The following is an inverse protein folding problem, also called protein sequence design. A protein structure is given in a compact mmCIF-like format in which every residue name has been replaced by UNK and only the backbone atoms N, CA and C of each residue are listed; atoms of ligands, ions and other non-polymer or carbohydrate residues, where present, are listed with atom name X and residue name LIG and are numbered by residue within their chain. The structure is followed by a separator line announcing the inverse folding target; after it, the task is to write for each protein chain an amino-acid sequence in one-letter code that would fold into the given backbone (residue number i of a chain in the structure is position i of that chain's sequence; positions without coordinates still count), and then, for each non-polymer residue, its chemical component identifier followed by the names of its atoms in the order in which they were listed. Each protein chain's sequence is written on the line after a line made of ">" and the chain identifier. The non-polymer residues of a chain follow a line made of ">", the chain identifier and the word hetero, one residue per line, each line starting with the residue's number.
data_IF_338283351628
#
_entry.id   IF_338283351628
#
_cell.length_a   1.000
_cell.length_b   1.000
_cell.length_c   1.000
_cell.angle_alpha   90.00
_cell.angle_beta   90.00
_cell.angle_gamma   90.00
#
_symmetry.space_group_name_H-M   'P 1'
#
loop_
_entity.id
_entity.type
_entity.pdbx_description
1 polymer ?
#
# COMPACT_ATOMS: atom_id res chain seq x y z
N UNK A 1 -3.13 -38.55 8.31
CA UNK A 1 -1.90 -37.37 7.87
C UNK A 1 -0.94 -38.52 6.14
N UNK A 2 -1.20 -37.34 5.16
CA UNK A 2 -0.93 -38.17 3.93
C UNK A 2 0.57 -37.95 4.51
N UNK A 3 1.64 -38.70 3.83
CA UNK A 3 2.78 -38.71 3.79
C UNK A 3 3.26 -37.70 2.63
N UNK A 4 4.37 -37.46 3.29
CA UNK A 4 5.57 -35.97 2.64
C UNK A 4 5.62 -36.52 0.85
N UNK A 5 5.31 -35.68 0.54
CA UNK A 5 5.52 -36.02 -1.29
C UNK A 5 6.89 -35.86 -1.46
N UNK A 6 8.33 -36.18 -1.02
CA UNK A 6 9.27 -36.02 -1.69
C UNK A 6 10.05 -35.98 -2.83
N UNK A 7 8.82 -36.65 -3.60
CA UNK A 7 9.36 -36.64 -5.08
C UNK A 7 8.48 -35.24 -6.27
N UNK A 8 7.94 -34.05 -5.08
CA UNK A 8 7.95 -32.42 -5.46
C UNK A 8 8.86 -32.12 -4.90
N UNK A 9 9.54 -31.05 -5.11
CA UNK A 9 10.78 -30.14 -5.05
C UNK A 9 9.96 -29.21 -4.68
N UNK A 10 9.01 -28.68 -4.98
CA UNK A 10 8.52 -27.89 -4.31
C UNK A 10 7.67 -27.85 -2.60
N UNK A 11 7.53 -29.22 -2.44
CA UNK A 11 7.32 -29.88 -1.04
C UNK A 11 8.12 -29.08 0.10
N UNK A 12 9.39 -29.09 -0.50
CA UNK A 12 10.52 -28.88 0.09
C UNK A 12 10.79 -26.79 0.18
N UNK A 13 10.25 -26.31 -0.12
CA UNK A 13 10.28 -24.89 -0.62
C UNK A 13 9.05 -24.70 0.39
N UNK A 14 7.90 -25.46 0.33
CA UNK A 14 6.70 -25.36 1.42
C UNK A 14 6.66 -25.81 3.12
N UNK A 15 8.04 -25.79 3.46
CA UNK A 15 8.16 -26.04 4.94
C UNK A 15 7.65 -25.06 5.88
N UNK A 16 7.46 -23.67 5.61
CA UNK A 16 7.05 -22.93 6.73
C UNK A 16 6.06 -22.44 5.83
N UNK A 17 4.73 -22.70 6.11
CA UNK A 17 3.38 -21.72 5.62
C UNK A 17 3.48 -20.38 5.31
N UNK A 18 3.87 -19.73 6.78
CA UNK A 18 3.70 -18.18 6.63
C UNK A 18 4.45 -17.51 5.43
N UNK A 19 5.97 -18.25 5.77
CA UNK A 19 7.08 -17.83 4.60
C UNK A 19 6.60 -18.11 3.38
N UNK A 20 5.88 -18.72 3.23
CA UNK A 20 5.67 -19.20 1.81
C UNK A 20 4.75 -18.50 1.01
N UNK A 21 3.50 -18.06 2.02
CA UNK A 21 2.60 -17.36 1.56
C UNK A 21 2.92 -15.68 1.35
N UNK A 22 4.14 -15.62 2.12
CA UNK A 22 5.01 -14.16 2.07
C UNK A 22 5.37 -13.52 0.67
N UNK A 23 4.48 -12.68 -0.28
CA UNK A 23 5.35 -12.54 -1.68
C UNK A 23 6.40 -12.15 -1.80
N UNK A 24 7.28 -11.95 -0.24
CA UNK A 24 8.89 -11.68 -0.29
C UNK A 24 9.53 -12.65 0.37
N UNK A 25 8.81 -14.06 0.61
CA UNK A 25 9.30 -14.92 1.45
C UNK A 25 10.12 -14.33 2.63
N UNK A 26 9.41 -13.73 3.44
CA UNK A 26 10.08 -13.30 4.68
C UNK A 26 10.04 -14.13 5.45
N UNK A 27 11.54 -14.61 6.54
CA UNK A 27 11.97 -15.72 7.47
C UNK A 27 10.70 -15.18 8.62
N UNK A 28 9.87 -15.65 8.92
CA UNK A 28 8.74 -15.42 10.34
C UNK A 28 9.19 -15.55 11.00
N UNK A 29 9.38 -17.09 11.22
CA UNK A 29 10.17 -17.59 12.41
C UNK A 29 11.23 -17.30 12.68
N UNK A 30 11.91 -16.53 12.10
CA UNK A 30 13.19 -16.68 12.87
C UNK A 30 13.21 -14.81 13.50
N UNK A 31 12.79 -14.14 12.35
CA UNK A 31 12.59 -12.38 13.30
C UNK A 31 11.91 -12.37 14.11
N UNK A 32 10.70 -13.39 14.12
CA UNK A 32 9.73 -13.54 15.70
C UNK A 32 10.61 -13.77 16.69
N UNK A 33 11.22 -14.90 16.29
CA UNK A 33 12.18 -15.71 17.56
C UNK A 33 13.71 -14.45 18.23
N UNK A 34 14.01 -13.44 17.23
CA UNK A 34 14.70 -12.23 17.31
C UNK A 34 13.58 -11.61 18.47
N UNK A 35 12.34 -11.03 18.05
CA UNK A 35 11.99 -10.32 19.07
C UNK A 35 11.65 -11.19 20.43
N UNK A 36 11.71 -12.30 20.53
CA UNK A 36 11.52 -12.84 21.83
C UNK A 36 12.79 -12.29 23.04
N UNK A 37 14.11 -12.72 22.07
CA UNK A 37 15.16 -12.22 22.88
C UNK A 37 15.49 -11.10 22.85
N UNK A 38 14.38 -9.70 22.51
CA UNK A 38 14.55 -8.27 22.40
C UNK A 38 15.36 -8.03 21.53
N UNK A 39 15.75 -8.91 20.36
CA UNK A 39 16.71 -8.49 19.31
C UNK A 39 16.54 -7.83 18.52
N UNK A 40 15.90 -6.49 18.44
CA UNK A 40 14.76 -6.02 17.82
C UNK A 40 15.86 -5.54 16.13
N UNK A 41 17.06 -5.04 16.47
CA UNK A 41 17.91 -4.66 15.29
C UNK A 41 17.84 -5.66 14.34
N UNK A 42 17.98 -6.98 14.73
CA UNK A 42 18.59 -8.83 13.97
C UNK A 42 17.24 -8.88 13.97
N UNK A 43 16.27 -8.62 14.12
CA UNK A 43 14.84 -8.80 13.57
C UNK A 43 13.64 -7.90 12.66
N UNK A 44 14.43 -6.52 12.72
CA UNK A 44 14.45 -5.76 11.90
C UNK A 44 15.21 -5.86 9.88
N UNK A 45 16.43 -6.33 10.13
CA UNK A 45 17.55 -6.46 9.58
C UNK A 45 17.09 -7.81 8.72
N UNK A 46 16.52 -8.71 9.41
CA UNK A 46 16.05 -9.95 8.70
C UNK A 46 14.31 -9.83 8.17
N UNK A 47 13.94 -8.98 8.31
CA UNK A 47 12.39 -8.59 7.42
C UNK A 47 13.23 -7.96 6.65
N UNK A 48 14.45 -6.49 6.72
CA UNK A 48 15.05 -5.89 5.70
C UNK A 48 15.45 -6.55 4.64
N UNK A 49 16.44 -7.59 4.89
CA UNK A 49 17.06 -8.28 3.74
C UNK A 49 16.07 -8.96 3.20
N UNK A 50 15.00 -9.53 3.09
CA UNK A 50 13.46 -10.31 2.20
C UNK A 50 12.62 -9.19 1.65
N UNK A 51 12.52 -7.92 2.86
CA UNK A 51 11.26 -7.31 2.35
C UNK A 51 12.15 -5.48 2.58
N UNK A 52 11.76 -4.71 1.43
CA UNK A 52 12.35 -3.65 1.37
C UNK A 52 12.14 -2.47 2.40
N UNK A 53 11.06 -2.19 2.92
CA UNK A 53 10.00 -1.48 3.54
C UNK A 53 9.23 -2.29 4.95
N UNK A 54 10.31 -2.94 5.76
CA UNK A 54 9.76 -3.65 7.05
C UNK A 54 8.74 -2.63 7.60
N UNK A 55 9.48 -1.45 7.97
CA UNK A 55 8.21 -0.18 9.15
C UNK A 55 6.93 -0.21 8.64
N UNK A 56 6.94 0.28 7.10
CA UNK A 56 5.84 0.56 6.27
C UNK A 56 4.88 -0.91 5.99
N UNK A 57 5.62 -1.89 5.91
CA UNK A 57 4.28 -3.14 5.76
C UNK A 57 4.57 -3.70 7.12
N UNK A 58 4.82 -3.69 8.32
CA UNK A 58 3.99 -3.35 9.58
C UNK A 58 2.76 -3.40 10.18
N UNK A 59 2.55 -1.92 9.36
CA UNK A 59 1.60 -1.46 9.26
C UNK A 59 0.32 -1.22 8.03
N UNK A 60 0.41 -1.60 6.78
CA UNK A 60 -0.23 -1.55 5.80
C UNK A 60 -0.29 -3.04 5.25
N UNK A 61 0.48 -3.93 5.24
CA UNK A 61 0.81 -5.26 4.70
C UNK A 61 -0.85 -5.89 4.73
N UNK A 62 -1.18 -6.45 3.57
CA UNK A 62 -2.11 -7.46 3.23
C UNK A 62 -2.17 -8.91 3.87
N UNK A 63 -1.19 -9.16 5.17
CA UNK A 63 -0.93 -10.24 5.58
C UNK A 63 -1.44 -11.55 5.37
N UNK A 64 -0.81 -12.04 4.21
CA UNK A 64 -1.34 -13.14 3.44
C UNK A 64 -0.53 -14.55 4.63
N UNK A 65 0.52 -14.22 5.49
CA UNK A 65 0.94 -14.81 5.76
C UNK A 65 0.63 -15.63 7.16
N UNK A 66 -0.85 -14.52 7.82
CA UNK A 66 -1.36 -14.88 8.59
C UNK A 66 -2.46 -15.88 8.58
N UNK A 67 -3.61 -15.59 7.32
CA UNK A 67 -4.25 -16.88 6.72
C UNK A 67 -3.57 -18.19 7.21
N UNK A 68 -2.47 -18.32 6.39
CA UNK A 68 -1.40 -19.57 6.13
C UNK A 68 -0.83 -20.25 7.57
N UNK A 69 -1.07 -19.08 8.50
CA UNK A 69 0.08 -19.51 9.84
C UNK A 69 -0.84 -21.26 10.43
N UNK A 70 0.44 -21.37 10.96
CA UNK A 70 -0.11 -23.28 11.44
C UNK A 70 -0.46 -23.00 12.35
N UNK A 71 -0.35 -22.20 13.50
CA UNK A 71 -1.36 -22.07 14.70
C UNK A 71 -2.46 -21.75 14.50
N UNK A 72 -3.20 -21.35 13.44
CA UNK A 72 -4.66 -21.65 13.65
C UNK A 72 -5.29 -22.68 13.34
N UNK A 73 -3.80 -23.71 12.89
CA UNK A 73 -4.39 -25.48 13.00
C UNK A 73 -4.80 -25.74 14.51
N UNK A 74 -4.35 -25.26 15.06
CA UNK A 74 -3.98 -25.84 16.85
C UNK A 74 -4.81 -24.76 17.73
N UNK A 75 -4.86 -23.28 17.42
CA UNK A 75 -5.41 -22.67 18.20
C UNK A 75 -6.58 -21.54 17.12
N UNK A 76 -7.71 -20.77 17.99
CA UNK A 76 -8.69 -19.87 17.29
C UNK A 76 -7.77 -18.76 16.52
N UNK A 77 -7.14 -18.02 16.50
CA UNK A 77 -6.27 -17.30 15.49
C UNK A 77 -5.01 -17.44 15.35
N UNK A 78 -4.39 -17.14 14.03
CA UNK A 78 -2.86 -17.06 14.12
C UNK A 78 -2.16 -16.12 14.97
N UNK A 79 -1.07 -16.07 14.59
CA UNK A 79 0.04 -15.35 15.15
C UNK A 79 -0.45 -13.93 14.25
N UNK A 80 0.20 -12.88 14.90
CA UNK A 80 -0.18 -11.44 14.35
C UNK A 80 1.10 -10.96 13.85
N UNK A 81 0.97 -11.93 12.68
CA UNK A 81 2.95 -11.78 12.14
C UNK A 81 3.03 -9.94 11.43
N UNK A 82 2.10 -9.41 10.94
CA UNK A 82 2.26 -8.10 10.74
C UNK A 82 2.15 -7.20 11.85
N UNK A 83 1.64 -7.23 12.62
CA UNK A 83 2.32 -6.43 14.07
C UNK A 83 3.43 -6.87 14.63
N UNK A 84 3.89 -7.78 14.94
CA UNK A 84 4.93 -7.86 15.02
C UNK A 84 5.62 -7.84 14.42
N UNK A 85 5.88 -7.20 13.35
CA UNK A 85 6.95 -6.57 12.42
C UNK A 85 6.57 -5.50 12.64
N UNK A 86 5.74 -4.67 12.54
CA UNK A 86 5.80 -3.02 13.57
C UNK A 86 6.20 -3.04 14.73
N UNK A 87 6.25 -4.01 15.74
CA UNK A 87 7.15 -4.03 16.92
C UNK A 87 8.94 -4.34 16.50
N UNK A 88 9.06 -4.77 15.27
CA UNK A 88 10.37 -4.73 15.75
C UNK A 88 10.46 -3.23 14.81
N UNK A 89 10.05 -2.39 14.10
CA UNK A 89 10.75 -1.67 13.41
C UNK A 89 10.43 -0.23 14.36
N UNK A 90 9.50 -0.23 15.23
CA UNK A 90 9.01 0.66 16.47
C UNK A 90 10.33 0.63 18.01
N UNK A 91 10.71 -0.52 17.73
CA UNK A 91 11.73 -0.93 19.01
C UNK A 91 13.17 -0.76 18.74
N UNK A 92 13.12 -0.91 17.21
CA UNK A 92 14.65 -0.82 17.12
C UNK A 92 15.33 0.55 17.36
N UNK A 93 17.04 0.77 17.45
CA UNK A 93 17.28 1.30 17.38
C UNK A 93 18.00 2.11 16.04
N UNK A 94 18.95 2.82 15.95
CA UNK A 94 19.54 3.17 14.59
C UNK A 94 20.04 1.93 14.35
N UNK A 95 20.17 2.11 12.61
CA UNK A 95 20.10 0.59 11.78
C UNK A 95 20.74 1.15 10.90
N UNK A 96 20.91 2.29 10.54
CA UNK A 96 21.74 2.43 9.13
C UNK A 96 23.56 2.33 9.38
N UNK A 97 24.20 1.86 10.37
CA UNK A 97 25.25 1.44 10.32
C UNK A 97 25.21 0.15 10.21
N UNK A 98 23.68 -0.55 9.92
CA UNK A 98 23.88 -1.97 9.77
C UNK A 98 23.61 -1.95 8.00
N UNK A 99 22.99 -1.02 7.75
CA UNK A 99 22.50 -1.20 6.00
C UNK A 99 23.72 -1.61 5.07
N UNK A 100 23.54 -2.29 4.54
CA UNK A 100 24.89 -2.16 3.25
C UNK A 100 24.72 -1.09 2.24
N UNK A 101 25.99 -1.21 2.22
CA UNK A 101 26.60 0.28 1.75
C UNK A 101 26.53 0.24 0.12
N UNK A 102 26.49 0.90 -0.60
CA UNK A 102 26.68 0.81 -2.18
C UNK A 102 28.29 0.99 -2.59
N UNK A 103 29.12 0.43 -3.50
CA UNK A 103 30.35 0.47 -3.47
C UNK A 103 30.89 2.16 -3.86
N UNK A 104 32.46 2.24 -3.53
CA UNK A 104 32.28 3.60 -3.91
C UNK A 104 32.70 3.76 -5.69
N UNK A 105 33.59 2.99 -6.08
CA UNK A 105 33.54 2.36 -7.58
C UNK A 105 32.04 2.29 -8.62
N UNK A 106 31.87 2.92 -8.93
CA UNK A 106 30.42 2.61 -9.63
C UNK A 106 30.83 1.48 -10.98
N UNK A 107 30.16 0.82 -11.44
CA UNK A 107 30.17 -0.27 -12.42
C UNK A 107 30.23 0.37 -13.65
N UNK A 108 29.38 1.88 -13.82
CA UNK A 108 30.00 2.58 -14.94
C UNK A 108 28.50 1.92 -15.96
N UNK A 109 27.03 1.59 -15.29
CA UNK A 109 25.86 1.50 -16.17
C UNK A 109 24.88 2.76 -15.20
N UNK A 110 24.31 3.52 -16.04
CA UNK A 110 23.07 4.46 -15.79
C UNK A 110 21.73 3.58 -15.63
N UNK A 111 20.82 3.76 -14.79
CA UNK A 111 19.30 3.27 -14.68
C UNK A 111 18.90 4.26 -14.42
N UNK A 112 17.40 4.49 -15.27
CA UNK A 112 16.66 5.16 -15.01
C UNK A 112 15.18 4.64 -14.51
N UNK A 113 14.54 5.00 -13.55
CA UNK A 113 13.44 4.68 -12.79
C UNK A 113 11.86 5.50 -12.96
N UNK A 114 11.51 5.17 -13.51
CA UNK A 114 10.17 5.78 -13.37
C UNK A 114 8.91 5.71 -12.65
N UNK A 115 8.35 6.91 -11.70
CA UNK A 115 7.88 6.69 -10.29
C UNK A 115 8.25 6.20 -9.55
N UNK A 116 8.36 7.12 -8.53
CA UNK A 116 8.82 7.09 -6.95
C UNK A 116 8.31 6.04 -6.17
N UNK A 117 7.52 5.45 -6.86
CA UNK A 117 6.77 4.31 -6.04
C UNK A 117 6.99 3.02 -5.33
N UNK A 118 6.58 1.89 -4.54
CA UNK A 118 7.47 0.66 -4.18
C UNK A 118 8.27 -0.10 -5.02
N UNK A 119 7.59 -0.03 -6.03
CA UNK A 119 8.50 -0.69 -7.47
C UNK A 119 10.10 -0.14 -7.68
N UNK A 120 9.68 0.97 -8.24
CA UNK A 120 11.17 1.72 -8.11
C UNK A 120 12.39 1.57 -7.27
N UNK A 121 11.66 1.78 -6.13
CA UNK A 121 12.62 1.78 -4.71
C UNK A 121 13.08 0.59 -4.55
N UNK A 122 12.06 -0.56 -5.13
CA UNK A 122 12.90 -2.03 -5.02
C UNK A 122 14.35 -2.02 -5.54
N UNK A 123 14.01 -1.86 -6.93
CA UNK A 123 14.65 -1.27 -8.01
C UNK A 123 16.26 -0.62 -7.43
N UNK A 124 15.84 0.36 -7.01
CA UNK A 124 16.68 1.37 -6.74
C UNK A 124 17.91 0.62 -5.21
N UNK A 125 16.96 0.10 -4.13
CA UNK A 125 17.56 -0.27 -3.46
C UNK A 125 19.00 -1.85 -3.64
N UNK A 126 18.05 -2.86 -4.48
CA UNK A 126 18.93 -3.69 -4.82
C UNK A 126 20.26 -3.31 -5.98
N UNK A 127 20.12 -2.10 -7.19
CA UNK A 127 20.89 -2.27 -7.88
C UNK A 127 22.01 -1.21 -7.91
N UNK A 128 21.56 -0.09 -6.82
CA UNK A 128 22.33 0.80 -6.13
C UNK A 128 23.76 -0.01 -5.24
N UNK A 129 23.74 -0.97 -4.29
CA UNK A 129 24.13 -2.08 -3.53
C UNK A 129 25.25 -3.05 -5.00
N UNK A 130 24.92 -2.76 -6.41
CA UNK A 130 25.62 -3.75 -7.06
C UNK A 130 26.39 -2.32 -8.07
N UNK A 131 25.86 -1.08 -7.78
CA UNK A 131 26.91 -0.21 -8.19
C UNK A 131 26.33 0.57 -9.18
N UNK A 132 25.45 0.44 -9.78
CA UNK A 132 24.47 1.30 -10.56
C UNK A 132 24.38 2.98 -10.08
N UNK A 133 24.22 3.73 -11.33
CA UNK A 133 24.01 5.15 -11.15
C UNK A 133 22.52 4.85 -11.47
N UNK A 134 21.97 5.56 -10.46
CA UNK A 134 20.53 5.62 -10.83
C UNK A 134 19.63 7.10 -10.54
N UNK A 135 18.78 7.38 -11.67
CA UNK A 135 18.24 8.37 -11.62
C UNK A 135 16.38 8.03 -11.55
N UNK A 136 15.87 8.29 -10.86
CA UNK A 136 14.57 8.73 -9.88
C UNK A 136 13.64 9.46 -10.70
N UNK A 137 12.65 9.29 -11.51
CA UNK A 137 11.79 10.42 -11.83
C UNK A 137 9.93 10.28 -11.09
N UNK A 138 9.97 11.23 -10.66
CA UNK A 138 8.53 11.07 -10.38
C UNK A 138 7.82 12.43 -9.95
N UNK A 139 6.77 12.26 -10.90
CA UNK A 139 5.52 13.53 -10.21
C UNK A 139 5.44 14.39 -9.24
N UNK A 140 5.38 14.03 -8.14
CA UNK A 140 5.49 13.75 -7.15
C UNK A 140 6.30 15.14 -6.53
N UNK A 141 6.24 15.76 -5.51
CA UNK A 141 7.17 16.50 -4.49
C UNK A 141 8.08 15.74 -3.51
N UNK A 142 7.84 14.14 -3.79
CA UNK A 142 8.48 13.38 -3.17
C UNK A 142 8.18 11.61 -2.77
N UNK A 143 9.24 10.61 -3.49
CA UNK A 143 9.05 9.60 -3.33
C UNK A 143 8.43 8.87 -2.35
N UNK A 144 7.72 7.95 -2.56
CA UNK A 144 6.95 6.50 -1.92
C UNK A 144 5.75 6.59 -2.67
N UNK A 145 5.24 7.08 -3.69
CA UNK A 145 4.40 6.53 -4.64
C UNK A 145 2.99 6.53 -3.79
N UNK A 146 2.26 5.88 -3.88
CA UNK A 146 1.15 5.42 -3.61
C UNK A 146 0.93 5.15 -2.00
N UNK A 147 1.94 4.81 -1.03
CA UNK A 147 2.30 4.72 0.30
C UNK A 147 2.25 5.89 0.79
N UNK A 148 2.62 6.83 -0.10
CA UNK A 148 2.74 8.12 0.71
C UNK A 148 1.27 9.10 -0.06
N UNK A 149 0.49 9.08 -1.07
CA UNK A 149 -0.30 9.60 -1.67
C UNK A 149 -1.63 8.86 -1.13
N UNK A 150 -1.82 7.71 -1.00
CA UNK A 150 -3.42 7.17 -0.86
C UNK A 150 -3.64 6.49 0.43
N UNK A 151 -2.17 5.79 1.31
CA UNK A 151 -2.75 5.44 2.47
C UNK A 151 -2.52 6.50 3.60
N UNK A 152 -3.70 6.81 4.25
CA UNK A 152 -3.54 7.74 5.37
C UNK A 152 -2.96 7.58 6.62
N UNK A 153 -2.49 9.05 6.90
CA UNK A 153 -1.88 9.33 8.28
C UNK A 153 -2.27 8.09 9.34
N UNK A 154 -3.66 7.89 9.93
CA UNK A 154 -3.69 7.13 11.05
C UNK A 154 -3.41 5.56 10.75
N UNK A 155 -3.02 4.95 9.23
CA UNK A 155 -2.27 3.77 9.45
C UNK A 155 -1.68 3.50 8.53
N UNK A 156 -0.55 4.54 8.28
CA UNK A 156 0.61 5.07 7.90
C UNK A 156 1.42 6.12 8.43
N UNK A 157 1.99 6.56 9.32
CA UNK A 157 2.52 7.54 10.00
C UNK A 157 3.78 8.50 8.80
N UNK A 158 3.58 9.57 8.30
CA UNK A 158 4.76 10.45 7.42
C UNK A 158 5.81 9.98 8.02
N UNK A 159 6.44 9.96 9.12
CA UNK A 159 7.63 9.71 9.61
C UNK A 159 8.27 8.59 9.43
N UNK A 160 7.55 7.33 9.97
CA UNK A 160 7.42 5.65 9.22
C UNK A 160 8.14 5.59 7.43
N UNK A 161 7.04 6.27 6.75
CA UNK A 161 7.35 6.56 5.53
C UNK A 161 8.18 7.24 4.90
N UNK A 162 8.79 7.99 5.33
CA UNK A 162 10.08 9.35 5.11
C UNK A 162 11.40 8.44 5.86
N UNK A 163 11.60 8.12 6.72
CA UNK A 163 12.28 7.29 7.12
C UNK A 163 13.07 5.74 6.10
N UNK A 164 11.97 4.64 5.73
CA UNK A 164 12.01 4.38 5.14
C UNK A 164 12.35 4.10 3.89
N UNK A 165 11.76 5.54 3.05
CA UNK A 165 12.14 5.42 1.62
C UNK A 165 13.38 6.15 1.62
N UNK A 166 13.75 7.05 3.08
CA UNK A 166 15.50 7.62 3.02
C UNK A 166 16.69 6.56 2.73
N UNK A 167 16.28 5.25 3.35
CA UNK A 167 17.10 4.63 3.75
C UNK A 167 17.38 4.09 2.05
N UNK A 168 16.63 4.33 1.16
CA UNK A 168 16.90 3.57 -0.30
C UNK A 168 17.53 4.70 -0.91
N UNK A 169 16.72 5.95 -0.62
CA UNK A 169 17.50 7.21 -1.59
C UNK A 169 18.83 8.12 -1.07
N UNK A 170 18.79 7.71 0.71
CA UNK A 170 20.40 7.63 0.70
C UNK A 170 21.43 6.74 0.27
N UNK A 171 21.44 6.09 -0.55
CA UNK A 171 21.85 4.99 -1.32
C UNK A 171 22.74 5.64 -2.18
N UNK A 172 22.39 7.22 -2.68
CA UNK A 172 22.85 7.53 -3.84
C UNK A 172 21.84 7.82 -5.23
N UNK A 173 21.17 7.77 -4.58
CA UNK A 173 19.60 7.48 -5.65
C UNK A 173 19.84 8.93 -6.11
N UNK A 174 19.76 9.04 -7.02
CA UNK A 174 19.65 10.27 -7.85
C UNK A 174 18.19 11.03 -8.26
N UNK A 175 17.50 12.02 -7.87
CA UNK A 175 15.73 12.26 -7.51
C UNK A 175 15.72 13.51 -8.45
N UNK A 176 14.74 12.87 -9.43
CA UNK A 176 14.16 14.13 -10.48
C UNK A 176 12.34 13.88 -10.10
N UNK A 177 12.07 14.88 -8.97
CA UNK A 177 11.16 15.26 -8.33
C UNK A 177 10.14 16.29 -8.99
N UNK A 178 9.20 15.92 -9.22
CA UNK A 178 8.02 17.45 -9.84
C UNK A 178 8.09 16.86 -11.17
N UNK A 179 8.66 15.92 -11.80
CA UNK A 179 8.74 15.47 -12.99
C UNK A 179 7.94 14.30 -13.76
N UNK A 180 6.68 14.76 -14.12
CA UNK A 180 6.15 14.08 -14.92
C UNK A 180 6.56 13.61 -16.62
N UNK A 181 6.93 12.24 -16.59
CA UNK A 181 7.31 11.81 -17.78
C UNK A 181 6.51 11.16 -18.78
N UNK A 182 6.19 12.01 -19.42
CA UNK A 182 4.79 12.16 -20.67
C UNK A 182 5.14 11.06 -21.42
N UNK A 183 6.43 11.20 -21.91
CA UNK A 183 6.56 10.06 -23.77
C UNK A 183 8.32 9.54 -22.74
N UNK A 184 8.07 7.79 -23.26
CA UNK A 184 9.37 7.31 -22.67
C UNK A 184 9.94 7.52 -24.36
N UNK A 185 9.52 8.39 -24.86
CA UNK A 185 10.91 8.59 -26.13
C UNK A 185 11.95 9.62 -25.15
N UNK A 186 11.53 10.35 -24.78
CA UNK A 186 12.06 11.49 -23.78
C UNK A 186 13.34 11.11 -22.73
N UNK A 187 13.47 9.78 -22.33
CA UNK A 187 13.95 9.23 -21.63
C UNK A 187 14.98 8.45 -22.29
N UNK A 188 14.48 7.80 -23.18
CA UNK A 188 15.52 6.91 -24.03
C UNK A 188 16.34 7.57 -25.03
N UNK A 189 15.92 9.16 -25.03
CA UNK A 189 16.81 10.21 -26.15
C UNK A 189 18.05 10.21 -24.51
N UNK A 190 18.23 9.97 -23.22
CA UNK A 190 19.33 10.23 -22.08
C UNK A 190 20.22 9.72 -22.42
N UNK A 191 20.08 8.04 -23.22
CA UNK A 191 20.91 7.05 -23.31
C UNK A 191 21.43 6.22 -21.96
N UNK A 192 20.29 6.03 -21.69
CA UNK A 192 20.33 4.90 -20.43
C UNK A 192 20.44 3.82 -20.84
N UNK A 193 21.62 2.66 -19.84
CA UNK A 193 21.75 1.57 -20.18
C UNK A 193 20.33 0.73 -19.93
N UNK A 194 19.64 1.07 -18.93
CA UNK A 194 18.24 0.62 -18.90
C UNK A 194 17.01 1.22 -18.44
N UNK A 195 16.09 0.82 -18.59
CA UNK A 195 14.85 1.94 -17.61
C UNK A 195 14.08 1.08 -17.43
N UNK A 196 13.62 1.15 -16.41
CA UNK A 196 12.38 0.58 -15.20
C UNK A 196 11.06 1.27 -15.58
N UNK A 197 10.17 0.61 -15.79
CA UNK A 197 8.43 1.70 -15.65
C UNK A 197 7.78 1.21 -14.21
N UNK A 198 8.23 2.02 -13.19
CA UNK A 198 7.50 1.75 -11.84
C UNK A 198 6.59 2.51 -12.11
N UNK A 199 5.17 3.36 -12.72
CA UNK A 199 4.73 4.51 -12.64
C UNK A 199 3.38 4.37 -11.72
N UNK A 200 2.85 2.91 -11.83
CA UNK A 200 1.83 2.31 -11.01
C UNK A 200 0.05 2.75 -12.01
N UNK A 201 -0.57 2.29 -11.28
CA UNK A 201 -1.83 2.74 -12.07
C UNK A 201 -2.69 3.97 -11.49
N UNK A 202 -2.05 4.98 -11.61
CA UNK A 202 -2.97 6.64 -11.10
C UNK A 202 -4.30 6.82 -11.62
N UNK A 203 -5.08 5.81 -12.51
CA UNK A 203 -6.23 6.61 -12.64
C UNK A 203 -7.24 5.39 -11.86
N UNK A 204 -7.95 6.50 -11.48
CA UNK A 204 -9.81 5.91 -10.92
C UNK A 204 -10.68 5.72 -11.51
N UNK A 205 -11.45 5.14 -11.18
CA UNK A 205 -12.91 4.63 -12.12
C UNK A 205 -13.67 5.72 -11.62
N UNK A 206 -14.44 5.88 -12.45
CA UNK A 206 -15.30 7.06 -12.39
C UNK A 206 -16.94 6.28 -12.80
N UNK A 207 -17.81 6.87 -13.04
CA UNK A 207 -19.29 6.71 -13.32
C UNK A 207 -20.14 7.88 -14.18
N UNK A 208 -19.05 8.11 -15.07
CA UNK A 208 -19.66 9.64 -16.03
C UNK A 208 -21.29 9.02 -16.97
N UNK A 209 -21.63 7.82 -16.94
CA UNK A 209 -22.47 7.58 -17.64
C UNK A 209 -23.75 7.41 -17.59
N UNK A 210 -24.24 7.66 -15.59
CA UNK A 210 -24.99 7.94 -15.06
C UNK A 210 -25.80 9.19 -14.78
N UNK A 211 -26.80 9.28 -15.03
CA UNK A 211 -27.52 10.29 -15.01
C UNK A 211 -27.58 11.30 -13.69
N UNK A 212 -27.19 12.72 -13.74
CA UNK A 212 -26.79 13.40 -12.69
C UNK A 212 -25.82 13.31 -12.11
N UNK A 213 -24.71 12.55 -12.80
CA UNK A 213 -23.20 12.96 -12.56
C UNK A 213 -22.56 14.16 -12.92
N UNK A 214 -22.55 14.36 -13.86
CA UNK A 214 -22.34 15.70 -14.40
C UNK A 214 -23.22 17.01 -13.36
N UNK A 215 -24.36 16.85 -13.48
CA UNK A 215 -24.82 18.00 -12.31
C UNK A 215 -24.13 17.81 -10.86
N UNK A 216 -24.01 16.86 -10.81
CA UNK A 216 -23.51 16.82 -9.75
C UNK A 216 -21.71 16.85 -9.37
N UNK A 217 -20.91 16.81 -9.86
CA UNK A 217 -19.43 17.12 -10.45
C UNK A 217 -18.91 17.39 -9.39
N UNK A 218 -19.64 19.12 -8.58
CA UNK A 218 -18.75 19.07 -7.44
C UNK A 218 -18.90 19.19 -6.23
N UNK A 219 -19.80 17.80 -6.10
CA UNK A 219 -19.89 16.90 -4.97
C UNK A 219 -19.64 15.65 -4.81
N UNK A 220 -18.39 15.23 -6.12
CA UNK A 220 -18.39 13.92 -6.44
C UNK A 220 -16.33 14.27 -6.88
N UNK A 221 -16.29 12.67 -6.00
CA UNK A 221 -14.79 12.61 -5.55
C UNK A 221 -14.11 11.21 -6.06
N UNK A 222 -13.01 10.68 -6.82
CA UNK A 222 -12.71 9.64 -7.38
C UNK A 222 -12.06 9.37 -6.04
N UNK A 223 -12.26 8.37 -5.42
CA UNK A 223 -11.49 8.01 -4.26
C UNK A 223 -10.02 7.62 -3.73
N UNK A 224 -9.08 7.70 -4.98
CA UNK A 224 -7.66 7.97 -4.61
C UNK A 224 -6.85 9.45 -5.40
N UNK A 225 -8.08 9.99 -6.00
CA UNK A 225 -7.94 11.70 -5.91
C UNK A 225 -8.08 12.29 -4.71
N UNK A 226 -9.69 12.00 -4.16
CA UNK A 226 -9.80 12.38 -2.90
C UNK A 226 -9.28 12.22 -1.78
N UNK A 227 -7.99 10.87 -1.51
CA UNK A 227 -7.07 10.57 -0.64
C UNK A 227 -6.10 11.67 -1.02
N UNK A 228 -5.66 11.58 -1.88
CA UNK A 228 -4.53 11.97 -2.33
C UNK A 228 -4.45 13.67 -1.59
N UNK A 229 -5.92 14.36 -2.45
CA UNK A 229 -6.16 15.75 -1.98
C UNK A 229 -6.13 15.79 -0.26
N UNK A 230 -6.82 15.00 0.53
CA UNK A 230 -6.76 15.01 2.08
C UNK A 230 -5.17 15.24 2.52
N UNK A 231 -4.22 14.23 1.82
CA UNK A 231 -2.83 14.06 2.48
C UNK A 231 -2.47 14.84 2.01
N UNK A 232 -2.75 15.69 0.93
CA UNK A 232 -1.71 17.15 0.58
C UNK A 232 -2.23 18.23 1.43
N UNK A 233 -3.55 18.21 2.06
CA UNK A 233 -4.18 18.98 3.14
C UNK A 233 -4.88 20.04 1.67
N UNK A 234 -5.22 19.57 0.62
CA UNK A 234 -6.20 20.02 0.04
C UNK A 234 -7.72 20.12 0.42
N UNK A 235 -7.94 18.90 0.86
CA UNK A 235 -9.40 18.83 1.75
C UNK A 235 -8.74 18.37 3.15
N UNK A 236 -9.62 19.46 4.22
CA UNK A 236 -9.59 19.34 5.48
C UNK A 236 -10.87 18.99 6.19
N UNK A 237 -11.66 19.17 5.53
CA UNK A 237 -13.47 18.35 5.75
C UNK A 237 -14.41 18.04 4.66
N UNK A 238 -15.35 17.10 4.76
CA UNK A 238 -16.21 16.61 4.44
C UNK A 238 -17.84 17.14 4.34
N UNK A 239 -18.71 16.56 3.56
CA UNK A 239 -20.51 16.67 4.13
C UNK A 239 -20.24 15.70 4.79
N UNK A 240 -21.14 16.24 6.06
CA UNK A 240 -21.91 15.43 7.19
C UNK A 240 -22.47 14.05 6.58
N UNK A 241 -22.91 14.11 5.49
CA UNK A 241 -23.63 12.58 5.10
C UNK A 241 -22.72 12.01 3.75
N UNK A 242 -21.94 11.08 3.36
CA UNK A 242 -20.63 10.72 2.90
C UNK A 242 -21.63 9.36 1.93
N UNK A 243 -21.60 8.76 1.28
CA UNK A 243 -21.70 7.61 0.25
C UNK A 243 -20.35 7.51 -0.48
N UNK A 244 -19.30 6.33 -0.28
CA UNK A 244 -18.44 5.26 -0.90
C UNK A 244 -18.60 4.59 -1.40
N UNK A 245 -18.43 4.76 -2.83
CA UNK A 245 -18.58 3.97 -3.66
C UNK A 245 -17.68 2.76 -4.29
N UNK A 246 -17.29 1.33 -3.46
CA UNK A 246 -16.39 -0.01 -3.89
C UNK A 246 -16.40 -0.36 -2.31
N UNK A 247 -15.92 -1.63 -2.26
CA UNK A 247 -15.44 -3.34 -2.17
C UNK A 247 -14.30 -2.98 -1.87
N UNK A 248 -13.00 -2.27 -2.30
CA UNK A 248 -11.91 -2.48 -1.72
C UNK A 248 -11.15 -1.55 -0.79
N UNK A 249 -9.52 -1.66 -0.64
CA UNK A 249 -9.17 -1.19 -0.07
C UNK A 249 -9.34 -0.24 0.26
N UNK A 250 -9.21 0.63 -1.12
CA UNK A 250 -9.51 2.65 -1.33
C UNK A 250 -10.67 2.68 -0.67
N UNK A 251 -11.71 2.22 -0.73
CA UNK A 251 -13.37 2.50 -0.51
C UNK A 251 -13.06 3.03 1.10
N UNK A 252 -12.52 1.11 2.11
CA UNK A 252 -12.13 1.27 3.69
C UNK A 252 -11.25 2.93 4.33
N UNK A 253 -9.93 3.03 2.96
CA UNK A 253 -9.84 4.08 3.60
C UNK A 253 -10.54 5.47 3.14
N UNK A 254 -11.43 5.59 2.33
CA UNK A 254 -11.74 7.02 2.08
C UNK A 254 -13.18 6.87 2.93
N UNK A 255 -13.67 6.15 3.77
CA UNK A 255 -14.75 5.85 4.51
C UNK A 255 -14.29 6.45 5.68
N UNK A 256 -13.80 5.62 6.47
CA UNK A 256 -12.85 5.83 7.62
C UNK A 256 -12.07 7.42 7.98
N UNK A 257 -11.56 7.87 6.38
CA UNK A 257 -11.14 9.13 6.40
C UNK A 257 -12.44 10.15 6.28
N UNK A 258 -13.18 9.97 5.91
CA UNK A 258 -14.45 10.89 5.87
C UNK A 258 -15.05 10.84 7.19
N UNK A 259 -14.98 9.78 8.10
CA UNK A 259 -15.72 9.95 9.42
C UNK A 259 -15.05 10.95 10.22
N UNK A 260 -12.95 10.56 9.89
CA UNK A 260 -12.35 11.57 10.78
C UNK A 260 -12.39 13.05 10.27
N UNK A 261 -12.79 13.50 9.01
CA UNK A 261 -12.98 14.54 8.31
C UNK A 261 -14.37 15.44 8.80
N UNK A 262 -15.07 14.35 9.65
CA UNK A 262 -16.35 15.12 10.25
C UNK A 262 -17.49 14.71 9.22
N UNK A 263 -17.46 13.60 8.85
CA UNK A 263 -18.58 12.83 8.53
C UNK A 263 -19.12 12.27 9.65
N UNK A 264 -20.88 12.28 9.66
CA UNK A 264 -21.94 11.65 10.70
C UNK A 264 -22.45 10.55 10.18
N UNK A 265 -22.36 10.79 8.89
CA UNK A 265 -23.55 9.69 8.42
C UNK A 265 -22.51 8.97 7.22
N UNK A 266 -21.74 7.93 7.21
CA UNK A 266 -20.61 7.54 6.28
C UNK A 266 -21.25 6.11 5.68
N UNK A 267 -21.76 5.79 4.70
CA UNK A 267 -21.92 4.77 4.39
C UNK A 267 -21.09 3.97 3.06
N UNK A 268 -20.90 2.62 3.33
CA UNK A 268 -19.90 1.98 1.96
C UNK A 268 -21.13 1.55 1.76
N UNK A 269 -21.06 1.49 0.11
CA UNK A 269 -22.02 0.88 -1.10
C UNK A 269 -21.10 -0.15 -1.63
N UNK A 270 -21.47 -1.46 -1.90
CA UNK A 270 -20.83 -2.10 -2.80
C UNK A 270 -21.89 -3.00 -4.09
N UNK A 271 -21.82 -3.36 -4.97
CA UNK A 271 -22.18 -3.95 -5.90
C UNK A 271 -22.57 -5.00 -5.65
N UNK A 272 -21.60 -6.09 -5.54
CA UNK A 272 -21.64 -7.43 -5.50
C UNK A 272 -21.65 -8.13 -3.55
N UNK A 273 -22.10 -8.97 -3.38
CA UNK A 273 -22.35 -9.60 -2.23
C UNK A 273 -20.85 -9.15 -1.14
N UNK A 274 -21.11 -9.23 0.25
CA UNK A 274 -20.04 -9.33 1.09
C UNK A 274 -18.78 -9.77 0.77
N UNK A 275 -18.92 -11.17 0.39
CA UNK A 275 -18.09 -12.20 0.14
C UNK A 275 -17.18 -11.74 -0.87
N UNK A 276 -17.40 -11.38 -1.91
CA UNK A 276 -16.57 -10.99 -2.76
C UNK A 276 -15.99 -9.54 -2.54
N UNK A 277 -16.57 -9.21 -1.25
CA UNK A 277 -15.10 -7.66 -1.27
C UNK A 277 -14.07 -8.03 -1.50
N UNK A 278 -13.00 -7.07 -2.27
CA UNK A 278 -11.93 -7.18 -2.10
C UNK A 278 -10.83 -6.66 -1.14
N UNK A 279 -11.17 -5.49 -0.36
CA UNK A 279 -10.97 -5.10 0.84
C UNK A 279 -10.65 -6.22 1.87
N UNK A 280 -9.80 -6.02 2.64
CA UNK A 280 -9.13 -7.24 3.54
C UNK A 280 -10.16 -7.24 4.86
N UNK A 281 -10.52 -8.24 5.02
CA UNK A 281 -11.22 -8.29 6.08
C UNK A 281 -10.88 -7.54 7.65
N UNK A 282 -9.58 -7.63 8.24
CA UNK A 282 -9.60 -6.45 9.07
C UNK A 282 -9.71 -4.98 8.58
N UNK A 283 -9.70 -4.43 7.62
CA UNK A 283 -10.52 -3.56 7.09
C UNK A 283 -11.57 -3.06 6.88
N UNK A 284 -12.36 -4.18 6.87
CA UNK A 284 -13.74 -4.16 7.17
C UNK A 284 -14.18 -3.90 8.48
N UNK A 285 -13.11 -5.14 9.17
CA UNK A 285 -13.83 -4.83 10.64
C UNK A 285 -13.29 -3.56 10.90
N UNK A 286 -12.16 -2.32 11.13
CA UNK A 286 -12.07 -1.56 11.77
C UNK A 286 -12.72 -0.52 11.13
N UNK A 287 -13.53 -0.55 9.68
CA UNK A 287 -14.76 0.04 9.14
C UNK A 287 -15.90 0.40 10.58
N UNK A 288 -16.51 -1.18 10.09
CA UNK A 288 -17.43 -1.68 11.49
C UNK A 288 -17.09 -1.16 12.47
N UNK A 289 -16.17 -1.64 12.97
CA UNK A 289 -15.71 -0.58 14.45
C UNK A 289 -15.99 0.95 14.69
N UNK A 290 -15.77 1.86 13.63
CA UNK A 290 -15.99 3.27 13.54
C UNK A 290 -17.50 3.57 12.79
N UNK A 291 -18.35 2.45 13.09
CA UNK A 291 -19.85 3.07 12.85
C UNK A 291 -20.07 3.34 11.69
N UNK A 292 -19.47 2.59 10.57
CA UNK A 292 -19.66 2.99 8.78
C UNK A 292 -20.29 1.24 9.03
N UNK A 293 -21.68 1.68 8.28
CA UNK A 293 -22.38 0.79 7.74
C UNK A 293 -21.80 0.55 6.09
N UNK A 294 -21.80 -1.22 6.17
CA UNK A 294 -21.10 -1.36 4.59
C UNK A 294 -22.71 -2.15 3.87
N UNK A 295 -23.45 -1.48 2.69
CA UNK A 295 -24.63 -2.18 2.61
C UNK A 295 -23.84 -2.84 0.94
N UNK A 296 -24.44 -4.11 1.00
CA UNK A 296 -23.80 -4.75 -0.05
C UNK A 296 -25.17 -5.14 -1.12
N UNK A 297 -24.97 -5.91 -2.45
CA UNK A 297 -25.70 -5.97 -3.52
C UNK A 297 -26.18 -4.56 -4.23
N UNK A 298 -25.51 -3.40 -3.69
CA UNK A 298 -26.30 -2.52 -4.27
C UNK A 298 -25.60 -1.58 -5.73
N UNK A 299 -26.50 -1.58 -6.53
CA UNK A 299 -26.16 -1.26 -7.82
C UNK A 299 -26.31 0.61 -8.02
N UNK A 300 -25.35 1.28 -8.79
CA UNK A 300 -25.48 2.54 -8.72
C UNK A 300 -26.50 3.01 -9.76
N UNK A 301 -27.68 3.87 -10.20
CA UNK A 301 -28.36 4.24 -10.83
C UNK A 301 -28.52 5.54 -11.54
N UNK A 302 -28.65 6.06 -10.65
CA UNK A 302 -28.40 7.68 -10.84
C UNK A 302 -28.25 8.96 -9.23
N UNK A 303 -27.07 9.72 -9.87
CA UNK A 303 -27.16 10.57 -8.92
C UNK A 303 -28.20 11.36 -8.73
N UNK A 304 -29.21 12.19 -7.21
CA UNK A 304 -30.18 12.78 -7.73
C UNK A 304 -29.66 14.61 -7.13
N UNK A 305 -29.99 14.62 -8.17
CA UNK A 305 -29.94 15.81 -7.89
C UNK A 305 -31.20 17.31 -7.78
N UNK A 306 -31.58 18.27 -6.67
CA UNK A 306 -32.25 19.06 -6.79
C UNK A 306 -31.70 20.33 -6.74
N UNK A 307 -32.73 21.36 -7.20
CA UNK A 307 -31.96 22.63 -7.33
C UNK A 307 -30.50 22.52 -7.59
N UNK A 308 -29.68 22.10 -7.95
CA UNK A 308 -28.11 21.95 -8.17
C UNK A 308 -27.22 21.69 -7.22
N UNK A 309 -28.18 20.37 -6.64
CA UNK A 309 -27.78 20.10 -4.88
C UNK A 309 -27.45 18.52 -5.21
N UNK A 310 -26.58 17.58 -4.94
CA UNK A 310 -26.89 16.14 -4.59
C UNK A 310 -27.63 15.74 -3.49
N UNK A 311 -28.52 15.53 -3.53
CA UNK A 311 -29.32 15.12 -2.32
C UNK A 311 -29.41 13.61 -1.98
N UNK A 312 -28.77 12.60 -3.12
CA UNK A 312 -28.79 11.15 -2.86
C UNK A 312 -28.69 10.47 -4.03
N UNK A 313 -28.19 9.20 -3.82
CA UNK A 313 -28.12 8.48 -5.24
C UNK A 313 -29.23 7.66 -4.92
N UNK A 314 -30.27 6.75 -6.30
CA UNK A 314 -30.90 5.92 -6.49
C UNK A 314 -30.04 4.90 -6.78
N UNK A 315 -29.58 3.54 -6.71
CA UNK A 315 -29.19 2.35 -5.92
C UNK A 315 -30.13 1.04 -6.65
N UNK A 316 -30.55 0.29 -7.73
CA UNK A 316 -30.65 -0.82 -7.37
C UNK A 316 -30.21 -2.11 -6.80
N UNK A 317 -31.28 -3.00 -6.42
CA UNK A 317 -30.61 -3.94 -5.32
C UNK A 317 -30.74 -5.40 -5.81
N UNK A 318 -29.69 -6.12 -5.91
CA UNK A 318 -29.71 -7.43 -6.73
C UNK A 318 -29.48 -8.59 -5.60
#
# INVERSE_FOLDING_TARGET
>A
MKPTDIKNPEYFHKVVDCQYACPAHTPVPEYIRQILHGNYNEAYMLNWESNVFPGILGRVCDRPCEPACRRGRVEQEPVAICRLKRVCADNRNEIEPLLPQPPQEKNGKRIALIGGGPASLTVARDLALLGYELDLYDDQSKAGGFMRSQVPSFRLPEEVLNTEVNYILDMGVTTHLNTYVSSLKEILAKEYDGIFVGSGAPKGRDLPNLPGREEADGSIHIGIQWLASVVFGHIEKCGKKVLVLGGGNTAMDCCRTARRLGGEQVKVLVRSPRSEMKASDWEIEDAIEEDIPIIDNHVPLEFVVENGKLVGMKFDRV
#
